data_IF_325437701631
#
_entry.id   IF_325437701631
#
_cell.length_a   1.000
_cell.length_b   1.000
_cell.length_c   1.000
_cell.angle_alpha   90.00
_cell.angle_beta   90.00
_cell.angle_gamma   90.00
#
_symmetry.space_group_name_H-M   'P 1'
#
loop_
_entity.id
_entity.type
_entity.pdbx_description
1 polymer ?
#
# COMPACT_ATOMS: atom_id res chain seq x y z
N UNK A 1 -6.85 18.26 0.30
CA UNK A 1 -8.21 17.51 0.31
C UNK A 1 -7.89 16.39 -0.14
N UNK A 2 -8.37 15.79 0.24
CA UNK A 2 -8.07 13.80 0.26
C UNK A 2 -8.84 13.70 -0.66
N UNK A 3 -9.07 12.12 -1.43
CA UNK A 3 -9.81 11.24 -2.10
C UNK A 3 -9.09 10.09 -1.39
N UNK A 4 -10.04 9.39 -1.12
CA UNK A 4 -10.17 7.72 -0.84
C UNK A 4 -10.85 7.16 -2.13
N UNK A 5 -10.03 6.05 -2.58
CA UNK A 5 -10.16 5.06 -3.71
C UNK A 5 -10.52 3.64 -2.91
N UNK A 6 -11.30 2.76 -3.47
CA UNK A 6 -11.02 1.01 -3.06
C UNK A 6 -12.06 0.73 -4.38
N UNK A 7 -11.76 -0.55 -4.75
CA UNK A 7 -12.71 -1.21 -6.01
C UNK A 7 -13.84 -1.93 -5.39
N UNK A 8 -13.72 -1.75 -4.00
CA UNK A 8 -14.91 -2.53 -2.42
C UNK A 8 -15.83 -1.34 -2.64
N UNK A 9 -17.15 -1.44 -2.87
CA UNK A 9 -18.01 -0.63 -2.09
C UNK A 9 -18.42 -0.48 -0.38
N UNK A 10 -18.32 -1.57 -0.18
CA UNK A 10 -18.40 -1.90 0.89
C UNK A 10 -17.57 -1.21 1.71
N UNK A 11 -16.52 -1.32 1.21
CA UNK A 11 -15.11 -0.42 1.79
C UNK A 11 -15.48 1.12 1.78
N UNK A 12 -15.92 1.26 0.78
CA UNK A 12 -15.91 2.78 0.68
C UNK A 12 -17.21 2.77 1.43
N UNK A 13 -18.44 2.16 1.86
CA UNK A 13 -19.55 2.98 2.85
C UNK A 13 -18.99 2.50 4.11
N UNK A 14 -17.85 1.65 4.94
CA UNK A 14 -17.35 1.55 6.12
C UNK A 14 -16.34 3.02 6.25
N UNK A 15 -15.69 3.37 4.82
CA UNK A 15 -14.95 4.63 5.25
C UNK A 15 -15.65 5.82 5.68
N UNK A 16 -16.80 6.00 4.73
CA UNK A 16 -17.36 7.27 4.68
C UNK A 16 -18.63 7.35 5.50
N UNK A 17 -18.98 6.52 6.47
CA UNK A 17 -19.37 6.42 8.04
C UNK A 17 -17.98 6.73 8.94
N UNK A 18 -16.87 6.34 9.04
CA UNK A 18 -15.64 6.41 9.48
C UNK A 18 -15.46 7.73 9.45
N UNK A 19 -15.13 8.61 8.46
CA UNK A 19 -15.32 9.50 8.23
C UNK A 19 -16.15 10.83 9.18
N UNK A 20 -16.98 10.19 8.94
CA UNK A 20 -18.17 11.47 9.02
C UNK A 20 -18.93 11.52 10.79
N UNK A 21 -18.25 10.08 11.25
CA UNK A 21 -17.86 9.85 12.93
C UNK A 21 -17.00 10.70 13.18
N UNK A 22 -15.55 11.16 12.65
CA UNK A 22 -14.30 11.85 12.85
C UNK A 22 -14.78 13.07 11.88
N UNK A 23 -15.91 13.74 11.83
CA UNK A 23 -15.52 14.82 11.10
C UNK A 23 -14.93 15.02 9.82
N UNK A 24 -14.46 13.96 9.47
CA UNK A 24 -13.22 14.33 8.35
C UNK A 24 -13.66 14.56 7.27
N UNK A 25 -13.43 15.38 6.44
CA UNK A 25 -13.62 16.01 5.01
C UNK A 25 -12.76 14.91 3.77
N UNK A 26 -13.50 14.10 3.58
CA UNK A 26 -12.60 13.49 2.66
C UNK A 26 -14.30 12.76 1.60
N UNK A 27 -12.93 12.66 0.36
CA UNK A 27 -14.11 12.33 -1.00
C UNK A 27 -14.00 11.10 -1.02
N UNK A 28 -14.49 10.25 -1.07
CA UNK A 28 -14.40 8.79 -1.16
C UNK A 28 -15.36 7.83 -2.68
N UNK A 29 -14.48 7.32 -3.24
CA UNK A 29 -15.00 7.17 -4.50
C UNK A 29 -14.92 5.43 -4.75
N UNK A 30 -15.98 4.60 -5.13
CA UNK A 30 -15.97 3.25 -5.77
C UNK A 30 -15.45 3.14 -7.00
N UNK A 31 -13.71 3.20 -6.78
CA UNK A 31 -13.51 3.15 -8.33
C UNK A 31 -11.75 2.43 -8.38
N UNK A 32 -11.36 1.93 -9.28
CA UNK A 32 -9.52 1.37 -9.62
C UNK A 32 -8.96 2.69 -9.88
N UNK A 33 -7.52 2.84 -9.72
CA UNK A 33 -6.89 3.81 -10.24
C UNK A 33 -6.71 3.98 -11.59
N UNK A 34 -6.67 2.76 -12.51
CA UNK A 34 -7.00 2.52 -14.14
C UNK A 34 -8.09 3.07 -14.48
N UNK A 35 -8.80 3.18 -14.03
CA UNK A 35 -10.11 3.76 -13.98
C UNK A 35 -10.69 5.13 -14.27
N UNK A 36 -9.64 5.82 -13.38
CA UNK A 36 -9.41 7.36 -13.31
C UNK A 36 -8.88 8.50 -13.95
N UNK A 37 -10.20 9.00 -14.56
CA UNK A 37 -10.07 9.65 -16.04
C UNK A 37 -8.70 11.28 -16.00
N UNK A 38 -8.46 11.13 -14.64
CA UNK A 38 -8.00 12.57 -14.10
C UNK A 38 -6.82 12.16 -14.39
N UNK A 39 -5.75 13.49 -14.88
CA UNK A 39 -4.08 13.20 -15.09
C UNK A 39 -3.45 14.44 -14.07
N UNK A 40 -2.37 13.72 -13.29
CA UNK A 40 -1.39 15.03 -12.55
C UNK A 40 -2.16 15.67 -11.81
N UNK A 41 -3.29 15.07 -11.25
CA UNK A 41 -4.35 15.37 -10.19
C UNK A 41 -3.29 15.35 -9.02
N UNK A 42 -2.73 14.85 -7.80
CA UNK A 42 -2.34 14.09 -6.76
C UNK A 42 -1.08 15.16 -6.69
N UNK A 43 -0.83 15.29 -5.29
CA UNK A 43 0.70 15.57 -4.82
C UNK A 43 1.18 14.08 -4.20
N UNK A 44 0.86 13.96 -3.89
CA UNK A 44 0.56 12.37 -2.73
C UNK A 44 -0.43 11.44 -3.06
N UNK A 45 0.36 9.99 -3.39
CA UNK A 45 0.05 9.03 -3.41
C UNK A 45 0.08 7.84 -2.68
N UNK A 46 -0.76 7.54 -1.27
CA UNK A 46 -0.70 6.39 -0.71
C UNK A 46 -1.33 4.82 -0.95
N UNK A 47 -0.50 4.08 -1.11
CA UNK A 47 -0.60 2.65 -1.67
C UNK A 47 -0.03 2.00 -0.16
N UNK A 48 -1.21 1.40 0.26
CA UNK A 48 -1.05 1.14 1.97
C UNK A 48 -1.29 -0.16 1.50
N UNK A 49 -0.74 -1.43 1.94
CA UNK A 49 -1.82 -2.74 1.87
C UNK A 49 -2.51 -3.26 0.62
N UNK A 50 -1.80 -2.67 -0.80
CA UNK A 50 -2.90 -3.02 -1.81
C UNK A 50 -2.23 -3.61 -2.80
N UNK A 51 -0.62 -3.42 -3.19
CA UNK A 51 0.02 -3.69 -4.37
C UNK A 51 -0.40 -5.35 -4.63
N UNK A 52 0.14 -5.80 -3.65
CA UNK A 52 -0.17 -7.42 -3.59
C UNK A 52 -1.57 -8.33 -3.82
N UNK A 53 -2.82 -7.43 -3.59
CA UNK A 53 -3.97 -7.61 -4.26
C UNK A 53 -4.49 -7.19 -5.62
N UNK A 54 -3.29 -6.38 -6.01
CA UNK A 54 -4.31 -6.10 -7.47
C UNK A 54 -3.96 -7.52 -8.63
N UNK A 55 -4.50 -7.55 -9.79
CA UNK A 55 -4.67 -8.21 -10.55
C UNK A 55 -3.01 -8.03 -11.53
N UNK A 56 -3.48 -6.81 -11.89
CA UNK A 56 -2.06 -6.41 -13.04
C UNK A 56 -1.22 -5.14 -12.74
N UNK A 57 0.01 -5.27 -11.72
CA UNK A 57 0.85 -4.93 -10.66
C UNK A 57 1.50 -3.66 -11.78
N UNK A 58 1.38 -3.74 -12.91
CA UNK A 58 2.08 -2.87 -14.07
C UNK A 58 1.38 -2.00 -14.42
N UNK A 59 0.13 -2.28 -14.79
CA UNK A 59 -0.63 -1.61 -14.93
C UNK A 59 -1.64 -0.49 -13.92
N UNK A 60 -1.43 -1.16 -12.82
CA UNK A 60 -1.78 -0.21 -11.49
C UNK A 60 -0.59 0.64 -11.25
N UNK A 61 0.51 0.46 -11.02
CA UNK A 61 1.70 1.44 -10.86
C UNK A 61 1.63 2.34 -11.80
N UNK A 62 1.48 2.12 -13.31
CA UNK A 62 1.78 3.25 -14.47
C UNK A 62 0.04 3.91 -14.23
N UNK A 63 -1.28 3.48 -13.78
CA UNK A 63 -2.48 4.55 -13.82
C UNK A 63 -1.82 5.35 -12.31
N UNK A 64 -0.99 4.59 -11.14
CA UNK A 64 -0.60 5.62 -10.13
C UNK A 64 0.88 6.67 -10.98
N UNK A 65 1.13 6.60 -11.85
CA UNK A 65 2.12 7.26 -12.02
C UNK A 65 1.47 8.73 -12.70
N UNK A 66 0.47 8.37 -13.91
CA UNK A 66 -0.34 9.37 -14.53
C UNK A 66 -1.39 10.00 -13.61
N UNK A 67 -1.79 9.62 -12.73
CA UNK A 67 -2.53 10.40 -11.30
C UNK A 67 -1.66 11.42 -10.82
N UNK A 68 -0.17 11.20 -10.24
CA UNK A 68 0.60 11.79 -9.87
C UNK A 68 0.67 13.18 -10.72
N UNK A 69 1.16 14.09 -9.86
CA UNK A 69 1.50 15.57 -10.53
C UNK A 69 3.10 15.43 -11.16
N UNK A 70 3.66 16.10 -11.70
CA UNK A 70 5.09 16.02 -11.61
C UNK A 70 5.77 16.74 -10.69
N UNK A 71 7.03 15.66 -9.81
CA UNK A 71 7.63 15.79 -8.78
C UNK A 71 6.76 15.57 -7.56
N UNK A 72 5.31 14.90 -7.76
CA UNK A 72 4.54 14.19 -6.72
C UNK A 72 5.41 12.95 -6.18
N UNK A 73 5.00 12.22 -5.00
CA UNK A 73 5.38 11.76 -3.77
C UNK A 73 4.86 10.40 -3.82
N UNK A 74 4.86 8.99 -3.96
CA UNK A 74 4.33 8.41 -3.73
C UNK A 74 4.72 7.21 -2.77
N UNK A 75 4.10 6.95 -1.63
CA UNK A 75 4.32 5.98 -0.46
C UNK A 75 3.67 4.19 -0.66
N UNK A 76 4.80 3.40 -0.66
CA UNK A 76 3.95 1.69 -1.35
C UNK A 76 4.85 1.13 -0.18
N UNK A 77 3.61 0.72 0.95
CA UNK A 77 3.29 -0.13 1.76
C UNK A 77 3.35 -1.24 1.02
N UNK A 78 3.65 -2.77 1.74
CA UNK A 78 3.47 -3.76 1.19
C UNK A 78 4.31 -5.11 1.93
N UNK A 79 4.27 -6.34 1.64
CA UNK A 79 4.59 -7.46 2.69
C UNK A 79 5.56 -7.89 1.84
N UNK A 80 7.18 -8.30 2.17
CA UNK A 80 7.78 -8.49 1.49
C UNK A 80 8.00 -10.06 1.51
N UNK A 81 7.85 -10.63 -0.03
CA UNK A 81 8.29 -12.36 -0.17
C UNK A 81 9.69 -13.12 0.97
N UNK A 82 9.58 -13.15 1.54
CA UNK A 82 10.13 -13.67 2.23
C UNK A 82 9.90 -14.66 3.39
N UNK A 83 10.65 -16.18 3.96
CA UNK A 83 9.93 -16.97 4.71
C UNK A 83 9.74 -16.13 6.42
N UNK A 84 10.67 -14.99 6.23
CA UNK A 84 10.04 -14.50 7.38
C UNK A 84 8.56 -13.72 7.59
N UNK A 85 8.34 -13.39 6.51
CA UNK A 85 6.93 -12.81 6.25
C UNK A 85 6.03 -13.61 6.53
N UNK A 86 6.47 -15.00 5.62
CA UNK A 86 5.26 -15.92 5.65
C UNK A 86 5.18 -16.42 7.54
N UNK A 87 6.03 -16.67 8.15
CA UNK A 87 5.57 -17.33 9.65
C UNK A 87 5.30 -16.44 10.18
N UNK A 88 5.57 -14.63 10.10
CA UNK A 88 5.12 -13.75 10.71
C UNK A 88 3.54 -13.40 10.48
N UNK A 89 3.50 -13.20 9.22
CA UNK A 89 2.19 -12.40 8.64
C UNK A 89 0.99 -13.15 8.46
N UNK A 90 1.52 -14.78 8.34
CA UNK A 90 0.62 -15.52 7.80
C UNK A 90 0.44 -16.94 8.79
N UNK A 91 1.59 -17.33 8.97
CA UNK A 91 1.35 -18.53 10.51
C UNK A 91 1.01 -17.40 11.92
N UNK A 92 1.22 -16.55 12.38
CA UNK A 92 1.58 -15.47 13.20
C UNK A 92 0.10 -14.96 13.22
N UNK A 93 0.30 -14.35 12.48
CA UNK A 93 -1.22 -13.30 12.50
C UNK A 93 -2.75 -14.28 12.23
N UNK A 94 -2.43 -14.99 11.03
CA UNK A 94 -3.91 -15.95 10.54
C UNK A 94 -4.01 -16.89 10.99
N UNK A 95 -2.92 -17.45 11.35
CA UNK A 95 -3.37 -19.19 12.49
C UNK A 95 -3.31 -18.81 14.14
N UNK A 96 -2.10 -18.24 14.46
CA UNK A 96 -1.79 -18.52 15.99
C UNK A 96 -2.76 -17.43 16.56
N UNK A 97 -2.49 -15.82 16.48
CA UNK A 97 -2.73 -14.89 16.95
C UNK A 97 -4.68 -14.67 16.53
N UNK A 98 -4.58 -15.57 15.34
CA UNK A 98 -5.96 -14.92 14.34
C UNK A 98 -6.55 -13.37 14.64
N UNK A 99 -5.78 -12.31 14.48
CA UNK A 99 -5.57 -11.10 14.42
C UNK A 99 -6.70 -10.86 12.82
N UNK A 100 -6.07 -11.88 11.72
CA UNK A 100 -7.17 -11.99 10.51
C UNK A 100 -7.71 -12.85 10.49
N UNK A 101 -8.11 -12.73 9.70
CA UNK A 101 -8.80 -14.35 8.85
C UNK A 101 -8.12 -14.72 7.91
N UNK A 102 -7.68 -16.14 8.18
CA UNK A 102 -7.20 -17.18 7.38
C UNK A 102 -7.34 -17.15 5.94
N UNK A 103 -6.69 -16.76 5.16
CA UNK A 103 -6.55 -16.96 3.49
C UNK A 103 -6.76 -15.35 2.89
N UNK A 104 -6.21 -14.39 4.23
CA UNK A 104 -6.00 -13.17 3.68
C UNK A 104 -4.84 -12.92 2.86
N UNK A 105 -3.59 -13.39 3.21
CA UNK A 105 -2.59 -13.43 2.51
C UNK A 105 -2.63 -14.51 1.80
N UNK A 106 -1.84 -14.27 0.17
CA UNK A 106 -1.15 -14.99 -0.58
C UNK A 106 0.24 -14.87 -1.01
N UNK A 107 1.03 -15.71 -0.22
CA UNK A 107 2.36 -15.02 0.33
C UNK A 107 3.01 -15.06 -1.27
N UNK A 108 2.61 -16.07 -2.34
CA UNK A 108 2.95 -15.83 -3.89
C UNK A 108 2.64 -14.43 -4.42
N UNK A 109 2.00 -13.42 -3.53
CA UNK A 109 1.81 -12.26 -4.35
C UNK A 109 2.56 -11.15 -3.70
N UNK A 110 3.07 -11.51 -2.46
CA UNK A 110 3.94 -10.55 -1.95
C UNK A 110 5.16 -10.55 -2.92
N UNK A 111 5.51 -9.38 -2.88
CA UNK A 111 6.82 -8.21 -3.59
C UNK A 111 7.57 -8.23 -2.65
N UNK A 112 8.92 -8.61 -3.38
CA UNK A 112 10.31 -8.29 -2.98
C UNK A 112 10.59 -6.86 -2.96
N UNK A 113 11.36 -5.88 -2.05
CA UNK A 113 11.27 -4.28 -2.28
C UNK A 113 12.40 -4.37 -3.74
N UNK A 114 13.47 -5.08 -4.01
CA UNK A 114 14.04 -4.68 -5.27
C UNK A 114 13.06 -4.85 -6.95
N UNK A 115 11.98 -6.08 -6.54
CA UNK A 115 11.30 -6.27 -7.63
C UNK A 115 9.91 -4.90 -7.82
N UNK A 116 9.42 -4.33 -6.63
CA UNK A 116 9.25 -3.28 -6.71
C UNK A 116 9.52 -1.74 -7.17
N UNK A 117 10.92 -1.69 -6.78
CA UNK A 117 12.22 -0.93 -7.22
C UNK A 117 12.02 -0.97 -8.54
N UNK A 118 12.20 -1.68 -8.98
CA UNK A 118 12.94 -2.07 -10.85
C UNK A 118 11.46 -1.75 -10.93
N UNK A 119 10.40 -1.90 -10.94
CA UNK A 119 9.11 -1.91 -11.69
C UNK A 119 8.76 0.13 -11.81
N UNK A 120 8.46 0.75 -10.82
CA UNK A 120 8.85 1.99 -10.22
C UNK A 120 9.67 2.54 -11.16
N UNK A 121 10.97 2.26 -11.22
CA UNK A 121 12.43 2.84 -11.84
C UNK A 121 12.04 3.03 -13.29
N UNK A 122 11.47 1.91 -13.66
CA UNK A 122 11.07 1.22 -15.28
C UNK A 122 10.09 2.64 -15.72
N UNK A 123 8.98 3.19 -14.39
CA UNK A 123 7.58 4.27 -14.67
C UNK A 123 8.33 5.65 -14.83
N UNK A 124 10.12 5.35 -14.36
CA UNK A 124 10.36 7.10 -14.23
C UNK A 124 10.94 7.38 -12.60
N UNK A 125 10.17 6.64 -12.11
CA UNK A 125 10.22 7.28 -10.35
C UNK A 125 11.33 7.15 -9.84
N UNK A 126 12.15 8.21 -9.42
CA UNK A 126 13.38 8.22 -8.36
C UNK A 126 12.85 7.74 -6.84
N UNK A 127 13.65 7.28 -6.45
CA UNK A 127 13.79 6.36 -5.35
C UNK A 127 14.43 7.23 -4.34
N UNK A 128 13.55 7.70 -3.23
CA UNK A 128 13.99 8.30 -2.03
C UNK A 128 14.41 7.98 -0.98
N UNK A 129 13.40 7.11 -0.30
CA UNK A 129 13.73 5.98 0.60
C UNK A 129 13.03 4.44 0.89
N UNK A 130 13.60 3.79 1.94
CA UNK A 130 12.80 2.56 2.19
C UNK A 130 13.11 2.47 3.89
N UNK A 131 11.93 1.68 4.04
CA UNK A 131 11.87 1.31 5.69
C UNK A 131 11.07 0.60 5.93
N UNK A 132 11.41 -0.61 6.85
CA UNK A 132 10.32 -1.48 7.47
C UNK A 132 9.65 -0.86 8.80
N UNK A 133 8.74 -1.83 9.30
CA UNK A 133 7.72 -1.36 10.29
C UNK A 133 8.13 -2.69 11.51
N UNK A 134 8.40 -2.38 12.23
CA UNK A 134 8.24 -3.32 13.64
C UNK A 134 7.34 -3.06 14.91
N UNK A 135 6.02 -3.81 14.72
CA UNK A 135 5.45 -3.82 15.73
C UNK A 135 6.30 -4.10 17.60
N UNK A 136 6.22 -3.36 18.34
CA UNK A 136 6.55 -3.70 19.69
C UNK A 136 4.83 -3.76 20.40
N UNK A 137 4.88 -5.24 21.02
CA UNK A 137 3.54 -5.67 21.45
C UNK A 137 3.31 -5.57 22.60
N UNK A 138 4.40 -5.11 23.51
CA UNK A 138 4.61 -4.54 24.75
C UNK A 138 3.99 -3.47 25.23
N UNK A 139 4.67 -2.12 23.90
CA UNK A 139 4.67 -1.03 24.18
C UNK A 139 3.07 -0.46 22.83
N UNK A 140 3.07 -1.30 22.63
CA UNK A 140 1.52 -1.58 21.08
C UNK A 140 2.28 -0.63 19.81
N UNK A 141 3.19 0.19 20.15
CA UNK A 141 3.63 1.08 18.86
C UNK A 141 4.27 0.02 18.27
N UNK A 142 4.56 1.04 16.61
CA UNK A 142 5.00 0.42 15.57
C UNK A 142 5.95 1.70 15.31
N UNK A 143 7.34 0.97 14.99
CA UNK A 143 8.49 1.70 14.69
C UNK A 143 9.37 1.64 13.40
N UNK A 144 9.92 2.34 12.79
CA UNK A 144 10.60 2.25 11.83
C UNK A 144 11.76 1.12 12.02
N UNK A 145 12.35 0.61 10.86
CA UNK A 145 13.37 -0.52 11.16
C UNK A 145 14.03 0.03 9.85
N UNK A 146 15.49 -0.68 9.91
CA UNK A 146 16.52 -0.98 8.72
C UNK A 146 15.64 -2.17 7.94
N UNK A 147 15.53 -3.09 8.57
CA UNK A 147 15.05 -4.42 8.37
C UNK A 147 13.76 -4.46 7.41
N UNK A 148 13.64 -4.93 5.96
CA UNK A 148 12.38 -4.92 5.16
C UNK A 148 12.55 -6.20 5.53
N UNK A 149 12.46 -7.06 6.10
CA UNK A 149 12.28 -8.58 5.88
C UNK A 149 10.67 -9.35 6.23
N UNK A 150 10.07 -8.65 6.31
CA UNK A 150 8.52 -8.49 6.73
C UNK A 150 7.66 -7.84 6.04
N UNK A 151 7.82 -6.52 6.39
CA UNK A 151 7.30 -5.36 5.83
C UNK A 151 8.17 -3.99 5.41
N UNK A 152 7.78 -3.62 4.55
CA UNK A 152 8.47 -2.08 3.85
C UNK A 152 7.57 -1.14 3.43
N UNK A 153 7.85 -0.23 3.69
CA UNK A 153 7.64 1.26 2.64
C UNK A 153 8.47 1.56 1.77
N UNK A 154 8.33 1.86 0.50
CA UNK A 154 9.14 2.51 -0.32
C UNK A 154 8.60 4.24 -0.37
N UNK A 155 9.56 4.83 -0.75
CA UNK A 155 9.44 6.17 -1.22
C UNK A 155 9.48 6.56 -2.59
N UNK A 156 8.76 7.04 -3.19
CA UNK A 156 9.37 7.17 -4.69
C UNK A 156 8.51 8.51 -5.04
N UNK A 157 9.38 9.64 -6.31
CA UNK A 157 8.91 10.33 -6.77
C UNK A 157 9.34 10.45 -7.86
N UNK A 158 7.81 10.93 -8.91
CA UNK A 158 7.92 11.05 -9.99
C UNK A 158 8.57 12.01 -10.28
N UNK A 159 9.30 11.65 -11.92
CA UNK A 159 10.17 12.64 -12.38
C UNK A 159 9.74 13.38 -13.32
#
# INVERSE_FOLDING_TARGET
NVTGIDASDKNIQVAKLHAKKKNLNINYINIVPENLKQLNKFDIILNLEVVEHVENLDLYLESCFRLLKPKGIMFTATLNRTLTSYIKAIVGAEYILRWLPIGTHDWNKFIKPEELEKKLTRLNFLMLDSTGLNFNPFLQVWNRSKNLSVNYILVSKKN
#
